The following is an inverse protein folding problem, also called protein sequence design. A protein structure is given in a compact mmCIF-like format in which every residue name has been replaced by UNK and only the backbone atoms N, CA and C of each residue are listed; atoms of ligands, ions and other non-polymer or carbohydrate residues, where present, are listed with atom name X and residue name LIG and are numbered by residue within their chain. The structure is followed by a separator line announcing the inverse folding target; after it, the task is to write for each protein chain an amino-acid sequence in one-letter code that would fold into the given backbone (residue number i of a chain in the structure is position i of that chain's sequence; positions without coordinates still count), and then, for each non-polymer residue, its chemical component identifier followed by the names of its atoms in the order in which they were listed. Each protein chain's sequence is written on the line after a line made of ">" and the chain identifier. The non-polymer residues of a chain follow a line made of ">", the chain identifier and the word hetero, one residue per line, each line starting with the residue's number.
data_IF_727332130197
#
_entry.id   IF_727332130197
#
_cell.length_a   1.000
_cell.length_b   1.000
_cell.length_c   1.000
_cell.angle_alpha   90.00
_cell.angle_beta   90.00
_cell.angle_gamma   90.00
#
_symmetry.space_group_name_H-M   'P 1'
#
loop_
_entity.id
_entity.type
_entity.pdbx_description
1 polymer ?
#
# COMPACT_ATOMS: atom_id res chain seq x y z
N UNK A 1 -58.23 24.57 -2.38
CA UNK A 1 -58.08 23.08 -1.90
C UNK A 1 -57.11 22.57 -3.68
N UNK A 2 -58.61 21.75 -4.44
CA UNK A 2 -58.24 21.15 -5.69
C UNK A 2 -56.49 21.31 -6.32
N UNK A 3 -56.53 23.06 -6.40
CA UNK A 3 -54.97 23.89 -7.37
C UNK A 3 -53.93 23.48 -6.17
N UNK A 4 -54.06 23.30 -5.17
CA UNK A 4 -52.74 22.97 -4.26
C UNK A 4 -52.44 21.10 -4.67
N UNK A 5 -53.32 20.91 -3.91
CA UNK A 5 -53.28 19.20 -4.56
C UNK A 5 -52.64 18.91 -5.83
N UNK A 6 -53.45 19.57 -6.96
CA UNK A 6 -52.88 19.56 -8.56
C UNK A 6 -51.12 19.65 -9.08
N UNK A 7 -50.74 20.97 -7.75
CA UNK A 7 -49.60 21.86 -7.84
C UNK A 7 -48.91 20.81 -7.18
N UNK A 8 -49.13 19.82 -6.05
CA UNK A 8 -48.26 19.30 -5.05
C UNK A 8 -48.09 17.57 -5.95
N UNK A 9 -48.92 17.66 -7.03
CA UNK A 9 -49.39 15.90 -7.89
C UNK A 9 -47.86 16.14 -8.90
N UNK A 10 -48.12 17.45 -9.44
CA UNK A 10 -47.04 17.54 -10.78
C UNK A 10 -45.52 18.25 -10.09
N UNK A 11 -45.78 18.41 -8.93
CA UNK A 11 -44.41 18.64 -8.31
C UNK A 11 -43.22 17.98 -8.56
N UNK A 12 -42.45 17.73 -9.74
CA UNK A 12 -41.27 16.68 -9.93
C UNK A 12 -39.89 17.63 -9.49
N UNK A 13 -40.29 18.60 -8.74
CA UNK A 13 -39.15 18.94 -7.79
C UNK A 13 -38.57 18.61 -6.57
N UNK A 14 -39.62 17.34 -6.11
CA UNK A 14 -39.26 16.69 -5.03
C UNK A 14 -38.11 15.89 -5.36
N UNK A 15 -36.82 16.03 -5.27
CA UNK A 15 -35.95 15.27 -5.39
C UNK A 15 -36.36 13.44 -4.58
N UNK A 16 -37.17 12.79 -5.11
CA UNK A 16 -37.03 11.12 -4.84
C UNK A 16 -36.14 10.73 -4.81
N UNK A 17 -35.48 10.42 -3.66
CA UNK A 17 -34.26 9.21 -3.23
C UNK A 17 -34.87 7.90 -4.03
N UNK A 18 -34.89 8.05 -5.76
CA UNK A 18 -35.30 6.51 -6.69
C UNK A 18 -34.51 5.81 -6.34
N UNK A 19 -34.90 4.53 -6.10
CA UNK A 19 -34.07 3.48 -5.93
C UNK A 19 -33.00 3.21 -6.86
N UNK A 20 -33.04 4.06 -8.18
CA UNK A 20 -31.77 3.67 -8.80
C UNK A 20 -30.98 4.71 -8.54
N UNK A 21 -31.22 6.19 -7.71
CA UNK A 21 -29.78 6.85 -7.75
C UNK A 21 -29.36 6.15 -6.20
N UNK A 22 -29.96 5.41 -5.53
CA UNK A 22 -29.46 4.60 -4.52
C UNK A 22 -28.84 3.18 -4.76
N UNK A 23 -28.86 2.86 -6.41
CA UNK A 23 -28.41 1.71 -6.62
C UNK A 23 -27.08 2.87 -7.15
N UNK A 24 -26.79 3.46 -8.27
CA UNK A 24 -25.89 4.10 -8.96
C UNK A 24 -24.98 4.87 -7.46
N UNK A 25 -25.29 5.21 -6.47
CA UNK A 25 -24.54 5.46 -5.34
C UNK A 25 -23.75 4.69 -4.64
N UNK A 26 -24.63 3.56 -4.23
CA UNK A 26 -23.73 2.35 -3.93
C UNK A 26 -22.81 1.59 -4.40
N UNK A 27 -22.83 1.74 -6.37
CA UNK A 27 -22.06 1.43 -6.76
C UNK A 27 -20.82 2.00 -7.28
N UNK A 28 -20.97 3.79 -6.98
CA UNK A 28 -19.99 4.20 -7.04
C UNK A 28 -19.29 4.16 -5.96
N UNK A 29 -19.53 4.21 -4.71
CA UNK A 29 -18.63 4.24 -3.08
C UNK A 29 -18.60 2.61 -3.49
N UNK A 30 -19.06 1.71 -3.87
CA UNK A 30 -17.61 0.25 -3.64
C UNK A 30 -17.16 0.27 -4.73
N UNK A 31 -16.90 0.92 -5.62
CA UNK A 31 -15.76 1.01 -6.74
C UNK A 31 -15.22 2.13 -5.90
N UNK A 32 -14.95 2.83 -5.10
CA UNK A 32 -13.81 4.11 -4.66
C UNK A 32 -13.62 2.95 -3.29
N UNK A 33 -14.03 2.02 -2.94
CA UNK A 33 -13.81 1.44 -1.21
C UNK A 33 -12.40 0.41 -2.19
N UNK A 34 -13.27 -0.30 -3.07
CA UNK A 34 -12.06 -1.24 -3.72
C UNK A 34 -10.29 -0.69 -4.38
N UNK A 35 -11.11 0.44 -5.26
CA UNK A 35 -10.16 0.98 -5.82
C UNK A 35 -9.19 2.17 -5.06
N UNK A 36 -9.51 2.29 -3.81
CA UNK A 36 -8.88 2.93 -2.53
C UNK A 36 -7.80 2.10 -2.19
N UNK A 37 -8.35 0.21 -1.88
CA UNK A 37 -7.98 -0.43 -1.37
C UNK A 37 -6.79 -1.20 -1.98
N UNK A 38 -6.88 -1.15 -3.62
CA UNK A 38 -5.79 -1.78 -4.66
C UNK A 38 -4.54 -0.69 -4.66
N UNK A 39 -4.96 0.52 -4.71
CA UNK A 39 -4.56 1.67 -4.76
C UNK A 39 -2.99 1.13 -3.36
N UNK A 40 -3.96 1.16 -2.35
CA UNK A 40 -2.65 0.89 -1.09
C UNK A 40 -1.95 -0.13 -1.16
N UNK A 41 -2.92 -1.45 -1.63
CA UNK A 41 -2.14 -2.70 -1.61
C UNK A 41 -0.82 -2.30 -2.60
N UNK A 42 -0.91 -1.94 -3.68
CA UNK A 42 0.05 -1.86 -4.88
C UNK A 42 1.09 -0.70 -4.02
N UNK A 43 0.56 0.44 -3.94
CA UNK A 43 1.81 0.81 -3.14
C UNK A 43 2.99 0.55 -2.20
N UNK A 44 2.29 -0.45 -1.34
CA UNK A 44 2.85 -1.04 -0.35
C UNK A 44 3.77 -2.27 -0.93
N UNK A 45 2.97 -2.97 -2.32
CA UNK A 45 3.98 -3.89 -2.85
C UNK A 45 5.17 -3.27 -3.52
N UNK A 46 5.35 -1.55 -4.12
CA UNK A 46 6.49 -1.58 -4.93
C UNK A 46 7.15 -0.74 -4.04
N UNK A 47 7.00 -0.37 -3.04
CA UNK A 47 7.59 -0.11 -1.89
C UNK A 47 8.81 -1.04 -1.15
N UNK A 48 8.02 -2.24 -0.88
CA UNK A 48 8.48 -3.19 -0.39
C UNK A 48 9.33 -3.72 -1.65
N UNK A 49 9.05 -3.76 -3.08
CA UNK A 49 10.17 -4.21 -4.21
C UNK A 49 11.31 -3.18 -4.14
N UNK A 50 11.52 -1.83 -3.62
CA UNK A 50 12.19 -0.95 -3.66
C UNK A 50 13.10 -1.41 -2.48
N UNK A 51 12.29 -2.02 -1.15
CA UNK A 51 13.52 -1.91 0.06
C UNK A 51 13.89 -3.21 -0.55
N UNK A 52 13.28 -4.08 -0.84
CA UNK A 52 14.42 -5.38 -1.45
C UNK A 52 15.30 -5.13 -2.07
N UNK A 53 14.86 -4.48 -3.05
CA UNK A 53 16.05 -4.03 -3.89
C UNK A 53 17.28 -3.28 -3.36
N UNK A 54 17.52 -2.59 -2.69
CA UNK A 54 18.33 -1.96 -1.65
C UNK A 54 18.95 -3.17 -0.89
N UNK A 55 17.79 -3.50 -0.03
CA UNK A 55 18.77 -4.99 0.60
C UNK A 55 19.41 -6.00 -0.34
N UNK A 56 19.44 -5.94 -1.49
CA UNK A 56 19.95 -7.03 -2.21
C UNK A 56 21.14 -6.47 -2.77
N UNK A 57 21.50 -5.28 -2.58
CA UNK A 57 22.98 -4.77 -2.61
C UNK A 57 23.69 -5.17 -1.57
N UNK A 58 25.25 -4.94 -1.84
CA UNK A 58 25.65 -6.07 -1.37
C UNK A 58 26.50 -4.99 0.02
N UNK A 59 26.03 -5.17 1.19
CA UNK A 59 26.12 -4.65 2.55
C UNK A 59 27.39 -5.01 3.35
N UNK A 60 27.76 -6.10 3.05
CA UNK A 60 29.11 -6.89 3.90
C UNK A 60 30.66 -6.71 3.27
N UNK A 61 31.46 -6.45 4.08
CA UNK A 61 33.06 -6.07 3.76
C UNK A 61 33.23 -7.01 4.95
N UNK A 62 34.69 -7.49 4.42
CA UNK A 62 35.64 -8.35 4.57
C UNK A 62 36.86 -8.04 4.80
N UNK A 63 37.91 -7.88 6.00
CA UNK A 63 39.40 -6.97 5.68
C UNK A 63 40.19 -8.03 6.54
N UNK A 64 40.85 -8.91 6.01
CA UNK A 64 41.85 -9.86 6.74
C UNK A 64 42.55 -9.37 7.57
N UNK A 65 42.87 -9.77 8.75
CA UNK A 65 43.86 -9.71 9.60
C UNK A 65 45.74 -10.00 9.30
N UNK A 66 46.09 -9.37 9.74
CA UNK A 66 47.64 -10.46 9.27
C UNK A 66 48.44 -10.73 10.88
N UNK A 67 49.25 -11.87 10.73
CA UNK A 67 49.79 -11.94 11.88
C UNK A 67 51.04 -12.76 11.19
N UNK A 68 52.19 -12.22 12.24
CA UNK A 68 53.91 -12.00 11.74
C UNK A 68 54.32 -12.51 13.40
N UNK A 69 55.74 -12.81 12.84
CA UNK A 69 56.44 -13.51 13.86
C UNK A 69 56.81 -12.26 15.35
N UNK A 70 56.57 -11.21 14.82
CA UNK A 70 56.52 -10.16 16.08
C UNK A 70 54.98 -9.33 16.13
N UNK A 71 54.28 -9.53 15.34
CA UNK A 71 53.32 -8.39 15.41
C UNK A 71 51.82 -9.18 14.93
N UNK A 72 50.63 -8.42 15.92
CA UNK A 72 49.32 -9.38 15.09
C UNK A 72 48.61 -7.97 14.85
N UNK A 73 48.21 -7.59 13.99
CA UNK A 73 46.54 -7.13 13.79
C UNK A 73 45.32 -7.67 13.33
N UNK A 74 44.62 -7.56 13.74
CA UNK A 74 43.15 -7.68 13.96
C UNK A 74 42.53 -6.97 12.78
N UNK A 75 41.67 -8.40 11.77
CA UNK A 75 41.14 -7.62 10.41
C UNK A 75 39.66 -6.99 11.36
N UNK A 76 38.57 -6.94 10.53
CA UNK A 76 37.36 -6.34 10.50
C UNK A 76 36.50 -6.87 9.75
N UNK A 77 35.30 -7.20 10.04
CA UNK A 77 34.27 -7.81 8.84
C UNK A 77 32.96 -7.32 9.40
N UNK A 78 32.10 -6.95 8.32
CA UNK A 78 30.44 -6.75 8.76
C UNK A 78 29.54 -7.75 7.73
N UNK A 79 28.70 -8.77 8.14
CA UNK A 79 28.43 -9.44 7.04
C UNK A 79 26.14 -9.27 7.61
N UNK A 80 25.96 -8.80 6.66
CA UNK A 80 24.79 -8.86 6.71
C UNK A 80 24.04 -10.46 6.87
N UNK A 81 22.58 -10.21 7.55
CA UNK A 81 22.08 -11.44 7.78
C UNK A 81 20.64 -11.64 7.99
N UNK A 82 20.00 -12.27 7.20
CA UNK A 82 18.80 -12.57 6.59
C UNK A 82 17.95 -12.14 8.09
N UNK A 83 17.34 -10.97 8.33
CA UNK A 83 15.98 -11.16 9.40
C UNK A 83 14.69 -11.17 8.74
N UNK A 84 13.70 -10.89 9.49
CA UNK A 84 11.94 -11.36 9.55
C UNK A 84 11.58 -10.74 7.97
N UNK A 85 11.99 -9.32 7.96
CA UNK A 85 11.73 -8.11 6.47
C UNK A 85 12.73 -8.32 5.27
N UNK A 86 13.55 -9.10 5.48
CA UNK A 86 14.43 -9.59 3.85
C UNK A 86 14.01 -10.08 3.23
N UNK A 87 12.64 -11.01 3.16
CA UNK A 87 11.91 -11.53 2.17
C UNK A 87 11.03 -11.15 0.95
N UNK A 88 10.94 -11.59 0.26
CA UNK A 88 10.15 -11.12 -1.24
C UNK A 88 8.74 -11.51 -0.86
N UNK A 89 7.70 -10.37 -0.53
CA UNK A 89 6.42 -10.99 -0.62
C UNK A 89 6.03 -11.25 0.58
N UNK A 90 6.40 -10.52 1.64
CA UNK A 90 6.28 -10.38 2.85
C UNK A 90 5.16 -9.46 3.51
N UNK A 91 4.74 -8.47 2.73
CA UNK A 91 3.29 -7.88 2.87
C UNK A 91 2.46 -8.55 2.07
N UNK A 92 1.37 -8.79 3.17
CA UNK A 92 -0.27 -9.10 2.58
C UNK A 92 -1.91 -8.42 2.69
#
# INVERSE_FOLDING_TARGET
>A
MLKLINALKNDEAGFIVSAELVLVSTIAVLGLVVGLSEVSLNINNELEDVGSAFSTVQQSYHTSGTCGHKGHFSGSSFCDTADFCDGQDDIR
#
